data_IF_972053601182
#
_entry.id   IF_972053601182
#
_cell.length_a   1.000
_cell.length_b   1.000
_cell.length_c   1.000
_cell.angle_alpha   90.00
_cell.angle_beta   90.00
_cell.angle_gamma   90.00
#
_symmetry.space_group_name_H-M   'P 1'
#
loop_
_entity.id
_entity.type
_entity.pdbx_description
1 polymer ?
#
# COMPACT_ATOMS: atom_id res chain seq x y z
N UNK A 1 -17.49 15.95 5.90
CA UNK A 1 -17.67 16.45 4.74
C UNK A 1 -18.02 14.81 3.43
N UNK A 2 -18.98 14.84 3.36
CA UNK A 2 -19.95 14.06 2.56
C UNK A 2 -18.82 14.36 1.13
N UNK A 3 -18.53 12.96 0.67
CA UNK A 3 -17.95 12.82 -0.88
C UNK A 3 -18.99 13.13 -1.86
N UNK A 4 -19.50 14.40 -2.85
CA UNK A 4 -20.30 14.68 -3.26
C UNK A 4 -20.25 13.66 -4.11
N UNK A 5 -21.75 13.21 -4.11
CA UNK A 5 -22.01 12.28 -5.74
C UNK A 5 -21.71 12.86 -7.20
N UNK A 6 -21.75 13.69 -7.41
CA UNK A 6 -21.06 13.40 -8.67
C UNK A 6 -19.84 14.98 -9.14
N UNK A 7 -19.11 14.27 -9.55
CA UNK A 7 -17.95 15.43 -10.10
C UNK A 7 -19.01 16.54 -10.98
N UNK A 8 -18.89 17.94 -11.18
CA UNK A 8 -19.62 18.73 -11.86
C UNK A 8 -21.29 18.18 -12.08
N UNK A 9 -21.85 17.44 -11.64
CA UNK A 9 -22.92 17.32 -11.41
C UNK A 9 -23.44 16.35 -12.73
N UNK A 10 -22.49 15.74 -13.38
CA UNK A 10 -22.56 14.86 -14.74
C UNK A 10 -22.04 13.95 -14.55
N UNK A 11 -20.63 13.69 -14.11
CA UNK A 11 -19.79 12.60 -13.74
C UNK A 11 -20.37 11.66 -12.66
N UNK A 12 -20.64 10.60 -12.41
CA UNK A 12 -20.83 10.23 -10.89
C UNK A 12 -19.54 10.26 -10.09
N UNK A 13 -19.40 9.94 -9.28
CA UNK A 13 -18.36 9.92 -8.73
C UNK A 13 -17.40 8.84 -8.06
N UNK A 14 -18.37 7.55 -8.04
CA UNK A 14 -17.90 6.58 -8.30
C UNK A 14 -17.01 6.03 -9.38
N UNK A 15 -17.30 6.45 -10.64
CA UNK A 15 -17.09 6.10 -12.13
C UNK A 15 -15.54 6.70 -12.15
N UNK A 16 -15.46 7.83 -11.99
CA UNK A 16 -14.33 8.71 -11.54
C UNK A 16 -13.01 8.27 -10.51
N UNK A 17 -13.45 7.76 -9.47
CA UNK A 17 -12.21 6.80 -8.76
C UNK A 17 -12.23 5.55 -9.11
N UNK A 18 -13.28 4.64 -9.33
CA UNK A 18 -13.13 3.40 -9.70
C UNK A 18 -12.47 3.28 -11.51
N UNK A 19 -12.22 4.23 -12.47
CA UNK A 19 -11.71 4.20 -13.56
C UNK A 19 -10.59 4.65 -13.79
N UNK A 20 -10.01 5.79 -13.10
CA UNK A 20 -9.14 6.64 -12.79
C UNK A 20 -8.12 5.16 -11.63
N UNK A 21 -8.68 4.46 -10.63
CA UNK A 21 -7.88 3.63 -10.13
C UNK A 21 -7.20 2.20 -10.87
N UNK A 22 -8.66 1.43 -11.73
CA UNK A 22 -8.32 0.29 -12.71
C UNK A 22 -7.17 0.90 -13.66
N UNK A 23 -7.12 2.28 -14.29
CA UNK A 23 -6.03 2.60 -15.30
C UNK A 23 -4.35 2.36 -14.29
N UNK A 24 -4.87 3.27 -13.46
CA UNK A 24 -3.52 3.36 -12.31
C UNK A 24 -2.88 1.72 -12.43
N UNK A 25 -3.60 0.96 -11.32
CA UNK A 25 -3.15 -0.13 -10.53
C UNK A 25 -3.20 -0.99 -12.64
N UNK A 26 -3.93 -1.01 -13.62
CA UNK A 26 -3.52 -1.44 -15.11
C UNK A 26 -2.05 -1.00 -15.25
N UNK A 27 -1.47 0.20 -15.31
CA UNK A 27 -0.11 0.97 -15.39
C UNK A 27 0.63 0.36 -14.56
N UNK A 28 0.32 0.26 -13.55
CA UNK A 28 1.11 -0.13 -12.21
C UNK A 28 1.51 -1.88 -12.76
N UNK A 29 0.31 -2.34 -12.94
CA UNK A 29 0.57 -3.76 -13.39
C UNK A 29 1.47 -4.27 -14.04
N UNK A 30 1.24 -3.80 -15.38
CA UNK A 30 1.89 -3.96 -16.91
C UNK A 30 3.79 -3.45 -16.57
N UNK A 31 3.87 -2.23 -15.79
CA UNK A 31 5.03 -1.83 -15.34
C UNK A 31 5.73 -3.26 -14.67
N UNK A 32 5.00 -3.73 -13.89
CA UNK A 32 5.10 -4.62 -12.91
C UNK A 32 5.81 -6.49 -13.52
N UNK A 33 4.69 -6.60 -14.33
CA UNK A 33 4.67 -7.77 -15.13
C UNK A 33 6.14 -7.29 -16.09
N UNK A 34 6.26 -6.28 -16.56
CA UNK A 34 7.56 -6.15 -17.46
C UNK A 34 8.68 -6.11 -17.00
N UNK A 35 8.83 -5.68 -15.94
CA UNK A 35 9.97 -5.36 -14.91
C UNK A 35 10.83 -6.65 -13.95
N UNK A 36 9.32 -6.55 -13.80
CA UNK A 36 9.99 -7.85 -12.45
C UNK A 36 9.60 -9.38 -12.95
N UNK A 37 9.00 -9.51 -13.62
CA UNK A 37 8.10 -10.79 -14.02
C UNK A 37 8.82 -11.72 -15.27
N UNK A 38 8.69 -10.82 -15.92
CA UNK A 38 9.82 -11.11 -17.35
C UNK A 38 11.17 -11.47 -16.73
N UNK A 39 11.87 -10.51 -15.72
CA UNK A 39 12.86 -10.39 -15.54
C UNK A 39 12.96 -11.79 -14.63
N UNK A 40 12.37 -12.25 -13.35
CA UNK A 40 12.54 -13.59 -12.98
C UNK A 40 12.59 -14.57 -13.56
N UNK A 41 11.51 -15.08 -14.61
CA UNK A 41 11.45 -15.55 -15.29
C UNK A 41 12.74 -15.86 -16.64
N UNK A 42 13.10 -14.83 -16.78
CA UNK A 42 14.56 -15.11 -17.12
C UNK A 42 15.68 -15.57 -16.12
N UNK A 43 15.54 -15.17 -15.20
CA UNK A 43 16.42 -15.47 -13.66
C UNK A 43 16.37 -16.73 -13.63
N UNK A 44 15.13 -17.16 -13.67
CA UNK A 44 15.11 -18.98 -13.39
C UNK A 44 16.11 -20.12 -13.40
N UNK A 45 16.74 -19.44 -14.48
CA UNK A 45 17.25 -20.51 -15.28
C UNK A 45 18.77 -21.36 -14.75
N UNK A 46 19.60 -20.45 -13.37
CA UNK A 46 20.43 -20.83 -12.62
C UNK A 46 19.63 -21.07 -11.17
N UNK A 47 18.44 -20.98 -10.73
CA UNK A 47 17.87 -20.86 -9.35
C UNK A 47 17.53 -21.88 -8.38
N UNK A 48 18.52 -22.78 -7.51
CA UNK A 48 18.21 -24.19 -6.96
C UNK A 48 17.37 -23.59 -5.92
N UNK A 49 16.12 -24.50 -5.97
CA UNK A 49 15.12 -23.74 -5.07
C UNK A 49 14.51 -24.43 -3.73
N UNK A 50 15.92 -24.68 -3.47
CA UNK A 50 16.18 -25.20 -1.97
C UNK A 50 15.80 -24.42 -0.89
N UNK A 51 15.11 -24.94 -0.07
CA UNK A 51 14.84 -23.65 1.12
C UNK A 51 14.08 -22.67 0.98
N UNK A 52 12.99 -22.79 -0.24
CA UNK A 52 12.23 -21.86 -0.48
C UNK A 52 11.45 -20.79 0.64
N UNK A 53 11.18 -21.58 1.37
CA UNK A 53 10.58 -20.97 2.67
C UNK A 53 11.36 -19.90 3.90
N UNK A 54 12.76 -20.60 3.24
CA UNK A 54 13.75 -19.95 4.33
C UNK A 54 13.93 -18.23 3.85
N UNK A 55 13.92 -18.51 2.14
CA UNK A 55 14.03 -17.43 1.07
C UNK A 55 13.04 -16.19 1.33
N UNK A 56 11.98 -16.88 1.33
CA UNK A 56 11.00 -16.01 1.24
C UNK A 56 10.99 -14.89 2.51
N UNK A 57 11.16 -16.17 3.61
CA UNK A 57 11.01 -15.34 5.29
C UNK A 57 12.16 -14.27 5.36
N UNK A 58 13.65 -14.27 5.06
CA UNK A 58 14.35 -13.53 4.40
C UNK A 58 14.04 -12.58 3.54
N UNK A 59 13.66 -12.55 2.62
CA UNK A 59 13.02 -11.49 1.75
C UNK A 59 11.90 -10.66 2.04
N UNK A 60 11.15 -11.35 2.96
CA UNK A 60 9.79 -10.86 3.77
C UNK A 60 10.37 -9.41 4.96
N UNK A 61 11.61 -10.84 5.53
CA UNK A 61 12.40 -9.67 6.82
C UNK A 61 13.06 -8.72 6.52
N UNK A 62 13.80 -8.93 5.32
CA UNK A 62 15.26 -7.49 4.86
C UNK A 62 14.11 -6.68 4.23
N UNK A 63 13.12 -6.87 2.86
CA UNK A 63 12.31 -5.75 2.46
C UNK A 63 11.74 -5.41 3.43
N UNK A 64 10.40 -5.90 4.07
CA UNK A 64 9.49 -5.01 4.66
C UNK A 64 10.34 -4.52 6.29
N UNK A 65 11.03 -5.23 7.06
CA UNK A 65 11.74 -4.42 7.90
C UNK A 65 13.42 -3.75 7.40
N UNK A 66 13.19 -3.42 6.12
CA UNK A 66 14.46 -2.75 5.41
C UNK A 66 15.63 -3.34 6.24
N UNK A 67 16.12 -4.35 6.29
CA UNK A 67 17.01 -5.19 7.39
C UNK A 67 18.44 -3.73 7.00
N UNK A 68 18.70 -2.99 5.88
CA UNK A 68 19.94 -2.35 5.93
C UNK A 68 19.36 -0.89 6.80
N UNK A 69 18.22 -0.59 7.09
CA UNK A 69 17.90 0.68 7.47
C UNK A 69 18.04 0.45 9.01
N UNK A 70 17.61 -0.68 9.73
CA UNK A 70 17.58 -1.19 11.04
C UNK A 70 18.95 -1.71 11.30
N UNK A 71 19.80 -2.26 10.38
CA UNK A 71 21.22 -2.33 11.13
C UNK A 71 22.20 -1.11 11.62
N UNK A 72 21.82 0.25 11.02
CA UNK A 72 22.42 1.31 11.57
C UNK A 72 21.42 1.98 12.96
N UNK A 73 20.22 1.38 13.14
CA UNK A 73 19.55 2.03 13.91
C UNK A 73 20.02 1.62 15.41
N UNK A 74 20.76 3.00 15.88
CA UNK A 74 20.85 3.00 17.20
C UNK A 74 19.71 4.31 17.49
N UNK A 75 19.00 4.02 18.88
CA UNK A 75 18.33 5.20 19.18
C UNK A 75 18.95 6.15 19.44
N UNK A 76 20.20 6.47 20.13
CA UNK A 76 20.84 7.57 20.43
C UNK A 76 21.65 8.66 19.31
N UNK A 77 21.76 7.91 17.99
CA UNK A 77 22.31 8.40 17.56
C UNK A 77 21.78 8.32 15.68
N UNK A 78 21.34 7.71 15.66
CA UNK A 78 20.45 7.54 13.92
C UNK A 78 18.95 8.24 14.16
N UNK A 79 18.64 9.27 14.42
CA UNK A 79 17.67 10.04 14.19
C UNK A 79 16.92 10.00 12.60
N UNK A 80 18.04 9.79 11.67
CA UNK A 80 16.93 10.25 10.40
C UNK A 80 16.77 8.40 10.09
N UNK A 81 16.97 7.43 10.89
CA UNK A 81 16.69 6.36 10.37
C UNK A 81 15.22 6.14 11.56
N UNK A 82 15.10 6.91 12.56
CA UNK A 82 13.70 6.85 13.42
C UNK A 82 12.72 7.65 12.54
N UNK A 83 13.33 8.85 11.81
CA UNK A 83 12.55 9.66 10.96
C UNK A 83 11.80 8.86 9.60
N UNK A 84 12.62 7.83 9.34
CA UNK A 84 12.33 7.64 8.08
C UNK A 84 11.40 6.45 8.69
N UNK A 85 11.43 5.53 9.49
CA UNK A 85 10.36 5.13 9.58
C UNK A 85 9.04 5.39 10.50
N UNK A 86 9.41 6.20 10.73
CA UNK A 86 7.85 7.53 11.01
C UNK A 86 7.23 7.52 10.17
N UNK A 87 7.56 8.29 8.63
CA UNK A 87 7.45 8.83 7.74
C UNK A 87 7.18 7.88 7.35
N UNK A 88 7.50 6.09 7.31
CA UNK A 88 7.35 5.02 6.14
C UNK A 88 5.15 4.90 6.71
N UNK A 89 5.94 4.49 8.01
CA UNK A 89 4.20 4.11 9.10
C UNK A 89 3.27 5.23 8.77
N UNK A 90 3.60 6.46 8.93
CA UNK A 90 2.61 7.51 8.78
C UNK A 90 2.01 7.50 7.05
N UNK A 91 2.87 6.99 6.38
CA UNK A 91 2.66 7.14 4.78
C UNK A 91 1.43 5.75 4.60
N UNK A 92 1.96 4.55 4.87
CA UNK A 92 1.48 3.44 5.07
C UNK A 92 0.11 3.44 5.79
N UNK A 93 -0.05 3.60 7.22
CA UNK A 93 -1.45 4.63 8.08
C UNK A 93 -2.45 5.47 7.02
N UNK A 94 -1.52 6.59 6.39
CA UNK A 94 -2.43 7.38 5.38
C UNK A 94 -3.04 6.33 4.56
N UNK A 95 -2.59 5.79 3.61
CA UNK A 95 -3.06 5.03 2.54
C UNK A 95 -3.59 3.81 2.70
N UNK A 96 -3.72 3.29 4.19
CA UNK A 96 -4.47 2.14 4.54
C UNK A 96 -5.52 3.05 4.82
N UNK A 97 -6.06 4.21 5.20
CA UNK A 97 -6.91 4.89 5.72
C UNK A 97 -7.94 5.09 4.53
N UNK A 98 -7.02 5.83 3.25
CA UNK A 98 -7.54 5.97 2.34
C UNK A 98 -8.27 5.27 1.25
N UNK A 99 -7.72 4.11 1.71
CA UNK A 99 -8.38 2.37 1.05
C UNK A 99 -9.48 1.99 1.93
N UNK A 100 -9.45 2.16 3.11
CA UNK A 100 -10.33 2.06 4.30
C UNK A 100 -11.72 2.81 4.18
N UNK A 101 -11.37 4.30 4.21
CA UNK A 101 -12.50 5.34 4.36
C UNK A 101 -13.12 5.77 2.94
N UNK A 102 -12.27 5.95 2.04
CA UNK A 102 -12.74 6.42 0.40
C UNK A 102 -13.49 5.00 -0.16
N UNK A 103 -12.47 3.81 -0.20
CA UNK A 103 -13.23 2.89 -1.07
C UNK A 103 -13.87 2.04 -0.71
N UNK A 104 -13.98 2.04 0.74
CA UNK A 104 -15.38 0.73 1.42
C UNK A 104 -16.92 2.32 1.31
N UNK A 105 -16.42 3.58 1.71
CA UNK A 105 -17.45 4.36 1.63
C UNK A 105 -17.81 4.32 -0.09
N UNK A 106 -17.44 4.63 -1.03
CA UNK A 106 -17.59 4.33 -2.32
C UNK A 106 -19.09 3.00 -2.49
N UNK A 107 -18.16 1.97 -1.69
CA UNK A 107 -19.21 0.67 -1.65
C UNK A 107 -20.46 0.98 -1.19
N UNK A 108 -20.60 1.74 -0.09
CA UNK A 108 -21.55 1.52 1.21
C UNK A 108 -21.36 2.94 1.91
N UNK A 109 -22.27 3.92 1.78
CA UNK A 109 -21.44 5.46 1.85
C UNK A 109 -21.99 5.19 3.51
N UNK A 110 -22.67 4.10 4.33
CA UNK A 110 -22.29 4.20 5.70
C UNK A 110 -21.50 2.98 6.36
N UNK A 111 -20.48 3.29 6.28
CA UNK A 111 -19.35 1.97 6.33
C UNK A 111 -18.43 3.03 7.38
N UNK A 112 -17.94 4.28 6.76
CA UNK A 112 -16.96 5.30 7.78
C UNK A 112 -17.77 5.62 8.74
N UNK A 113 -19.29 6.06 8.36
CA UNK A 113 -20.05 6.54 9.91
C UNK A 113 -20.45 5.70 10.71
N UNK A 114 -20.60 4.04 10.24
CA UNK A 114 -20.36 3.29 11.56
C UNK A 114 -19.23 2.79 11.80
N UNK A 115 -18.47 2.85 11.40
CA UNK A 115 -17.16 2.45 12.00
C UNK A 115 -16.26 3.88 13.09
N UNK A 116 -16.31 5.18 12.57
CA UNK A 116 -16.27 6.08 13.30
C UNK A 116 -17.31 6.28 14.28
N UNK A 117 -18.44 6.37 14.50
CA UNK A 117 -19.39 6.14 15.70
C UNK A 117 -19.38 5.00 16.86
N UNK A 118 -18.75 3.88 15.96
CA UNK A 118 -18.97 3.09 17.22
C UNK A 118 -17.41 3.52 18.21
N UNK A 119 -16.60 4.03 17.61
CA UNK A 119 -15.74 5.06 18.67
C UNK A 119 -15.60 6.29 18.90
N UNK A 120 -16.66 6.75 18.41
CA UNK A 120 -16.84 8.12 18.50
C UNK A 120 -18.18 8.12 19.64
N UNK A 121 -18.63 7.77 20.57
CA UNK A 121 -19.39 7.91 21.59
C UNK A 121 -18.84 8.74 22.80
N UNK A 122 -18.68 9.80 22.22
CA UNK A 122 -18.46 11.30 23.82
C UNK A 122 -19.81 11.71 23.58
#
# INVERSE_FOLDING_TARGET
>A
MTVPESFFGIIPTWIGVYGFSLIMLSISFFLFYKKLLIHINNSIYNLEFNNLNQRLKNVFINGLAQKKVLKRFSLKKDVSGISHVIIFISFLSFSFSYVLFIFADTINNQISSKLLTQFGKI
#
